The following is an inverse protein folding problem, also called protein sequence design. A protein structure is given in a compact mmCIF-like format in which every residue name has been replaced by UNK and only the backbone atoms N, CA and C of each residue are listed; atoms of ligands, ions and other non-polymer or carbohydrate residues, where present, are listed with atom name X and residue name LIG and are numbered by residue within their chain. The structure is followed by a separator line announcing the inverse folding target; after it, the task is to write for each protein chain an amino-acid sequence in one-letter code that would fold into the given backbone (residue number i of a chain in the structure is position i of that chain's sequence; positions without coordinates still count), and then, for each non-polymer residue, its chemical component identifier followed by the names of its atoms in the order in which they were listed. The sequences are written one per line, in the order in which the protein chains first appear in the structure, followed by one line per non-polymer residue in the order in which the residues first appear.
data_IF_970140203776
#
_entry.id   IF_970140203776
#
_cell.length_a   1.000
_cell.length_b   1.000
_cell.length_c   1.000
_cell.angle_alpha   90.00
_cell.angle_beta   90.00
_cell.angle_gamma   90.00
#
_symmetry.space_group_name_H-M   'P 1'
#
loop_
_entity.id
_entity.type
_entity.pdbx_description
1 polymer ?
#
# COMPACT_ATOMS: atom_id res chain seq x y z
N UNK A 1 43.55 32.26 -40.54
CA UNK A 1 42.92 31.56 -39.71
C UNK A 1 42.40 31.53 -38.64
N UNK A 2 40.75 32.04 -38.61
CA UNK A 2 40.20 33.01 -37.74
C UNK A 2 38.73 32.33 -37.81
N UNK A 3 38.15 31.28 -38.69
CA UNK A 3 37.04 31.04 -38.90
C UNK A 3 36.83 29.48 -37.89
N UNK A 4 37.71 29.21 -37.32
CA UNK A 4 37.84 27.71 -36.46
C UNK A 4 37.65 28.02 -34.82
N UNK A 5 37.97 29.20 -34.54
CA UNK A 5 37.61 29.78 -33.35
C UNK A 5 36.65 30.31 -32.49
N UNK A 6 35.77 30.51 -33.90
CA UNK A 6 34.15 30.67 -33.70
C UNK A 6 33.33 29.58 -33.54
N UNK A 7 33.99 28.43 -34.30
CA UNK A 7 33.35 27.14 -34.31
C UNK A 7 33.50 26.20 -32.99
N UNK A 8 34.75 26.19 -32.52
CA UNK A 8 35.08 25.76 -30.83
C UNK A 8 34.33 26.24 -30.05
N UNK A 9 33.97 27.27 -29.47
CA UNK A 9 33.08 28.19 -28.93
C UNK A 9 31.72 27.77 -28.51
N UNK A 10 30.74 26.90 -29.46
CA UNK A 10 29.73 26.64 -29.78
C UNK A 10 29.46 25.55 -29.44
N UNK A 11 30.56 24.61 -29.70
CA UNK A 11 30.79 23.15 -29.16
C UNK A 11 30.63 23.15 -27.74
N UNK A 12 31.72 24.23 -27.04
CA UNK A 12 31.08 24.16 -25.67
C UNK A 12 30.05 24.05 -25.23
N UNK A 13 29.29 24.74 -25.38
CA UNK A 13 27.84 24.61 -24.81
C UNK A 13 26.56 23.22 -25.09
N UNK A 14 27.12 22.41 -25.60
CA UNK A 14 26.52 21.27 -25.73
C UNK A 14 26.88 19.85 -24.66
N UNK A 15 28.14 20.20 -24.11
CA UNK A 15 28.44 19.62 -22.62
C UNK A 15 27.72 19.95 -21.37
N UNK A 16 27.30 21.21 -20.78
CA UNK A 16 26.44 21.71 -20.32
C UNK A 16 25.09 21.09 -20.14
N UNK A 17 24.51 20.62 -21.06
CA UNK A 17 23.20 19.84 -20.51
C UNK A 17 22.90 18.60 -20.53
N UNK A 18 24.15 18.40 -19.98
CA UNK A 18 24.02 16.68 -19.47
C UNK A 18 23.75 16.22 -18.28
N UNK A 19 23.34 17.27 -17.21
CA UNK A 19 22.52 17.20 -15.95
C UNK A 19 21.47 17.65 -15.84
N UNK A 20 20.56 18.26 -16.40
CA UNK A 20 19.26 18.93 -16.04
C UNK A 20 18.00 18.22 -15.85
N UNK A 21 18.32 16.64 -16.15
CA UNK A 21 17.03 15.79 -15.94
C UNK A 21 17.08 14.75 -14.66
N UNK A 22 17.87 14.67 -14.24
CA UNK A 22 18.26 13.83 -12.97
C UNK A 22 18.06 14.22 -11.70
N UNK A 23 18.16 15.32 -11.48
CA UNK A 23 17.55 16.28 -10.44
C UNK A 23 15.96 15.96 -10.17
N UNK A 24 15.43 16.21 -11.09
CA UNK A 24 13.74 16.28 -11.80
C UNK A 24 13.59 15.20 -11.36
N UNK A 25 13.91 14.18 -12.02
CA UNK A 25 13.59 12.45 -11.53
C UNK A 25 13.69 12.13 -10.21
N UNK A 26 14.87 12.42 -9.23
CA UNK A 26 15.28 12.54 -8.07
C UNK A 26 14.49 12.17 -6.81
N UNK A 27 13.78 13.67 -7.28
CA UNK A 27 13.29 14.60 -6.25
C UNK A 27 11.89 13.60 -6.44
N UNK A 28 11.23 13.07 -7.81
CA UNK A 28 9.68 12.08 -7.97
C UNK A 28 9.99 10.85 -7.25
N UNK A 29 11.33 9.96 -7.60
CA UNK A 29 11.23 8.83 -7.30
C UNK A 29 11.81 8.72 -5.86
N UNK A 30 12.16 9.80 -4.99
CA UNK A 30 12.42 10.09 -3.78
C UNK A 30 11.26 10.00 -2.88
N UNK A 31 10.17 11.03 -3.35
CA UNK A 31 8.51 10.67 -2.67
C UNK A 31 8.26 9.30 -2.91
N UNK A 32 8.59 8.54 -1.77
CA UNK A 32 7.61 7.34 -1.81
C UNK A 32 6.37 8.10 -1.54
N UNK A 33 5.46 7.50 -2.82
CA UNK A 33 3.72 7.99 -2.92
C UNK A 33 3.19 6.88 -2.18
N UNK A 34 2.86 6.61 -1.23
CA UNK A 34 2.27 5.27 -0.69
C UNK A 34 0.87 5.42 -1.28
N UNK A 35 0.62 3.80 -1.76
CA UNK A 35 -0.54 3.49 -2.04
C UNK A 35 -1.41 3.84 -1.27
N UNK A 36 -2.57 4.77 -0.98
CA UNK A 36 -3.70 4.77 0.00
C UNK A 36 -4.77 4.43 -0.70
N UNK A 37 -4.89 3.27 0.39
CA UNK A 37 -6.32 2.82 0.37
C UNK A 37 -7.54 2.82 0.98
N UNK A 38 -8.86 2.66 0.44
CA UNK A 38 -9.84 2.97 1.60
C UNK A 38 -10.81 1.45 0.90
N UNK A 39 -11.03 0.90 1.96
CA UNK A 39 -11.96 -0.53 1.34
C UNK A 39 -13.08 -0.34 2.22
N UNK A 40 -14.67 -0.82 2.00
CA UNK A 40 -15.26 -1.51 2.66
C UNK A 40 -14.92 -3.02 2.45
N UNK A 41 -14.61 -4.12 3.05
CA UNK A 41 -14.42 -5.30 3.13
C UNK A 41 -15.37 -6.47 4.11
N UNK A 42 -16.03 -7.28 3.10
CA UNK A 42 -16.71 -8.51 3.79
C UNK A 42 -16.06 -9.46 4.06
N UNK A 43 -15.70 -10.28 4.75
CA UNK A 43 -14.91 -11.09 5.12
C UNK A 43 -15.81 -12.68 4.65
N UNK A 44 -15.25 -13.59 3.61
CA UNK A 44 -15.66 -14.42 3.44
C UNK A 44 -15.24 -15.77 4.03
N UNK A 45 -15.42 -16.91 3.77
CA UNK A 45 -14.94 -18.38 4.20
C UNK A 45 -13.62 -18.09 4.05
N UNK A 46 -13.32 -18.10 2.73
CA UNK A 46 -12.09 -18.50 2.41
C UNK A 46 -11.25 -17.30 3.05
N UNK A 47 -12.10 -16.32 3.85
CA UNK A 47 -10.62 -15.58 4.34
C UNK A 47 -10.54 -15.71 5.64
N UNK A 48 -11.20 -16.38 6.40
CA UNK A 48 -11.20 -17.17 7.47
C UNK A 48 -10.31 -18.38 7.47
N UNK A 49 -10.57 -19.05 6.44
CA UNK A 49 -9.59 -19.98 6.05
C UNK A 49 -8.02 -19.31 6.00
N UNK A 50 -7.56 -18.61 5.34
CA UNK A 50 -6.46 -18.16 4.89
C UNK A 50 -5.99 -17.25 6.67
N UNK A 51 -6.31 -17.70 7.57
CA UNK A 51 -5.93 -17.10 9.09
C UNK A 51 -6.22 -18.19 9.74
N UNK A 52 -6.62 -19.00 9.84
CA UNK A 52 -6.63 -20.60 10.40
C UNK A 52 -7.81 -20.64 11.28
N UNK A 53 -8.88 -19.80 10.71
CA UNK A 53 -10.38 -19.85 11.17
C UNK A 53 -11.75 -20.90 10.85
N UNK A 54 -11.48 -21.78 11.18
CA UNK A 54 -12.12 -23.24 11.21
C UNK A 54 -14.04 -22.88 11.09
N UNK A 55 -13.89 -22.32 11.97
CA UNK A 55 -15.74 -22.24 11.96
C UNK A 55 -16.36 -20.88 11.12
N UNK A 56 -15.11 -20.07 10.56
CA UNK A 56 -15.72 -19.42 9.64
C UNK A 56 -16.43 -17.41 10.93
N UNK A 57 -15.96 -17.63 11.91
CA UNK A 57 -16.62 -16.73 12.73
C UNK A 57 -15.57 -16.59 13.81
N UNK A 58 -14.88 -15.47 14.44
CA UNK A 58 -14.19 -15.29 15.53
C UNK A 58 -15.20 -15.41 17.28
N UNK A 59 -14.07 -16.43 17.96
CA UNK A 59 -14.49 -16.79 18.93
C UNK A 59 -14.84 -15.54 19.93
N UNK A 60 -13.65 -14.35 19.79
CA UNK A 60 -13.83 -12.88 20.55
C UNK A 60 -13.78 -11.67 20.08
N UNK A 61 -13.80 -10.28 20.14
CA UNK A 61 -13.41 -9.63 19.84
C UNK A 61 -11.98 -9.31 19.91
N UNK A 62 -11.02 -9.80 20.68
CA UNK A 62 -9.92 -10.09 21.02
C UNK A 62 -8.61 -10.09 19.63
N UNK A 63 -9.92 -11.54 19.40
CA UNK A 63 -8.92 -12.06 18.21
C UNK A 63 -9.28 -11.83 16.66
N UNK A 64 -10.04 -11.13 16.88
CA UNK A 64 -10.72 -10.73 15.46
C UNK A 64 -9.85 -9.24 15.15
N UNK A 65 -9.87 -8.60 16.55
CA UNK A 65 -8.09 -7.25 16.76
C UNK A 65 -6.92 -7.98 16.39
N UNK A 66 -6.46 -8.78 16.56
CA UNK A 66 -5.63 -9.70 16.30
C UNK A 66 -4.92 -9.81 15.11
N UNK A 67 -6.61 -10.70 14.69
CA UNK A 67 -6.30 -11.60 13.10
C UNK A 67 -6.72 -11.10 12.23
N UNK A 68 -7.43 -9.63 11.76
CA UNK A 68 -8.00 -8.78 10.38
C UNK A 68 -6.89 -7.59 10.01
N UNK A 69 -5.90 -7.53 10.80
CA UNK A 69 -4.76 -6.62 10.32
C UNK A 69 -3.72 -7.72 9.83
N UNK A 70 -3.96 -8.17 10.37
CA UNK A 70 -2.63 -10.11 9.81
C UNK A 70 -3.15 -10.09 8.26
N UNK A 71 -4.12 -10.56 8.11
CA UNK A 71 -5.38 -10.64 6.75
C UNK A 71 -4.83 -9.30 6.09
N UNK A 72 -5.81 -8.19 6.42
CA UNK A 72 -5.47 -6.77 5.69
C UNK A 72 -4.17 -6.50 4.68
N UNK A 73 -2.56 -7.06 5.66
CA UNK A 73 -1.81 -6.89 5.31
C UNK A 73 -1.30 -7.72 3.98
N UNK A 74 -1.73 -8.98 4.23
CA UNK A 74 -1.65 -9.95 3.38
C UNK A 74 -2.58 -9.39 2.45
N UNK A 75 -3.78 -9.46 2.07
CA UNK A 75 -4.93 -8.96 0.89
C UNK A 75 -4.02 -7.65 0.03
N UNK A 76 -3.56 -6.66 0.74
CA UNK A 76 -3.06 -5.30 0.69
C UNK A 76 -2.13 -4.96 1.11
N UNK A 77 -0.94 -5.77 0.28
CA UNK A 77 0.82 -5.98 0.99
C UNK A 77 1.38 -4.31 0.44
N UNK A 78 0.64 -3.82 -0.94
CA UNK A 78 1.17 -2.42 -1.46
C UNK A 78 0.56 -0.90 -0.77
N UNK A 79 -0.18 -1.83 0.36
CA UNK A 79 -0.92 -0.33 0.81
C UNK A 79 -0.14 0.23 1.74
N UNK A 80 0.38 1.82 1.67
CA UNK A 80 0.67 2.38 2.97
C UNK A 80 -0.04 3.44 4.17
N UNK A 81 0.73 3.47 4.62
CA UNK A 81 0.71 5.10 5.80
C UNK A 81 -0.96 5.76 5.16
N UNK A 82 -2.03 5.51 5.93
CA UNK A 82 -3.12 6.28 6.11
C UNK A 82 -3.84 5.83 5.00
N UNK A 83 -3.89 4.27 4.80
CA UNK A 83 -4.92 3.56 4.39
C UNK A 83 -5.92 3.17 5.41
N UNK A 84 -7.35 2.45 4.98
CA UNK A 84 -8.53 2.46 5.82
C UNK A 84 -9.04 1.33 5.43
N UNK A 85 -9.17 0.91 6.05
CA UNK A 85 -10.49 -0.45 5.73
C UNK A 85 -11.63 -0.78 7.25
N UNK A 86 -12.61 -0.31 6.57
CA UNK A 86 -13.95 -0.78 6.79
C UNK A 86 -14.38 -2.19 7.00
N UNK A 87 -14.42 -3.36 8.02
CA UNK A 87 -14.26 -4.73 7.80
C UNK A 87 -15.42 -5.12 8.64
N UNK A 88 -16.40 -5.83 8.01
CA UNK A 88 -17.39 -6.63 8.49
C UNK A 88 -16.93 -8.46 8.80
N UNK A 89 -17.17 -9.03 9.87
CA UNK A 89 -17.07 -10.12 10.27
C UNK A 89 -17.98 -10.77 10.70
N UNK A 90 -18.15 -12.13 11.14
CA UNK A 90 -18.77 -12.67 12.02
C UNK A 90 -18.12 -13.30 13.44
N UNK A 91 -19.14 -12.75 14.09
CA UNK A 91 -18.73 -12.86 15.61
C UNK A 91 -19.26 -14.77 16.48
N UNK A 92 -18.60 -14.76 16.86
CA UNK A 92 -19.45 -16.29 17.63
C UNK A 92 -20.30 -15.67 19.13
N UNK A 93 -21.64 -15.65 19.40
CA UNK A 93 -22.45 -15.67 19.59
C UNK A 93 -22.98 -16.77 20.08
N UNK A 94 -23.04 -16.97 21.81
CA UNK A 94 -23.71 -17.86 22.67
C UNK A 94 -24.72 -17.61 22.40
N UNK A 95 -25.94 -18.10 21.75
CA UNK A 95 -27.24 -17.75 22.38
C UNK A 95 -27.85 -18.39 23.72
N UNK A 96 -27.92 -17.72 24.97
CA UNK A 96 -28.21 -18.02 25.89
C UNK A 96 -29.90 -18.29 25.79
N UNK A 97 -30.40 -19.25 25.70
CA UNK A 97 -31.80 -19.29 25.75
C UNK A 97 -32.21 -19.63 26.81
N UNK A 98 -32.50 -17.93 27.31
CA UNK A 98 -33.50 -17.63 28.61
C UNK A 98 -34.79 -18.50 28.36
N UNK A 99 -34.72 -19.67 28.98
CA UNK A 99 -36.14 -20.48 29.04
C UNK A 99 -37.13 -19.12 29.79
N UNK A 100 -38.10 -18.38 29.38
CA UNK A 100 -39.40 -18.12 29.81
C UNK A 100 -39.88 -19.28 30.32
#
# INVERSE_FOLDING_TARGET
MKKFLLLLSVFTMVFTSCDPLEDINAEVDAKANPIVGDVIFTMSDEDYEAIDVTFGNFSSDADAKEMIPKLLKSKYPVWGNKSSATVTFKLYNKKMMKKV
#
